data_IF_064195611493
#
_entry.id   IF_064195611493
#
_cell.length_a   1.000
_cell.length_b   1.000
_cell.length_c   1.000
_cell.angle_alpha   90.00
_cell.angle_beta   90.00
_cell.angle_gamma   90.00
#
_symmetry.space_group_name_H-M   'P 1'
#
loop_
_entity.id
_entity.type
_entity.pdbx_description
1 polymer ?
#
# COMPACT_ATOMS: atom_id res chain seq x y z
N UNK A 1 -12.12 8.27 6.01
CA UNK A 1 -12.86 7.06 5.25
C UNK A 1 -13.75 6.44 6.50
N UNK A 2 -14.64 5.75 6.00
CA UNK A 2 -15.67 4.70 6.59
C UNK A 2 -15.25 3.95 6.21
N UNK A 3 -14.38 2.87 5.90
CA UNK A 3 -13.92 1.67 5.56
C UNK A 3 -12.61 1.61 5.82
N UNK A 4 -12.26 0.38 5.76
CA UNK A 4 -10.65 -0.32 6.11
C UNK A 4 -10.26 0.07 4.86
N UNK A 5 -9.42 1.17 4.77
CA UNK A 5 -8.05 0.91 3.83
C UNK A 5 -6.95 0.45 3.86
N UNK A 6 -6.47 0.14 2.55
CA UNK A 6 -4.96 -0.31 2.58
C UNK A 6 -4.77 0.46 1.87
N UNK A 7 -3.19 1.02 1.76
CA UNK A 7 -2.14 1.35 1.12
C UNK A 7 -0.83 0.97 0.86
N UNK A 8 -0.41 0.12 -0.43
CA UNK A 8 0.17 -0.41 -1.00
C UNK A 8 1.36 0.14 -1.48
N UNK A 9 2.87 0.61 -1.71
CA UNK A 9 3.13 1.48 -2.50
C UNK A 9 4.87 0.88 -2.49
N UNK A 10 5.45 1.03 -3.99
CA UNK A 10 7.19 0.98 -4.04
C UNK A 10 8.23 2.41 -3.53
N UNK A 11 8.89 2.11 -2.74
CA UNK A 11 9.61 3.37 -2.44
C UNK A 11 10.58 3.62 -3.11
N UNK A 12 10.85 3.07 -4.22
CA UNK A 12 11.65 3.74 -5.21
C UNK A 12 11.01 4.31 -6.10
N UNK A 13 9.12 4.08 -6.44
CA UNK A 13 8.09 4.38 -7.22
C UNK A 13 8.78 5.85 -7.58
N UNK A 14 9.50 5.98 -8.82
CA UNK A 14 9.81 7.30 -9.32
C UNK A 14 9.10 8.16 -10.48
N UNK A 15 8.06 7.23 -10.37
CA UNK A 15 6.58 8.12 -11.44
C UNK A 15 5.68 8.89 -10.40
N UNK A 16 5.21 8.48 -9.52
CA UNK A 16 4.85 8.64 -8.30
C UNK A 16 5.90 8.82 -6.99
N UNK A 17 5.63 10.17 -6.42
CA UNK A 17 6.88 10.00 -5.17
C UNK A 17 6.51 9.88 -4.16
N UNK A 18 6.59 8.98 -3.06
CA UNK A 18 5.95 8.45 -1.83
C UNK A 18 5.92 10.00 -0.93
N UNK A 19 6.87 10.98 -1.27
CA UNK A 19 6.97 11.74 0.06
C UNK A 19 5.58 13.08 0.04
N UNK A 20 5.65 13.14 -1.51
CA UNK A 20 3.96 13.77 -1.76
C UNK A 20 2.43 13.21 -2.00
N UNK A 21 2.17 11.64 -1.85
CA UNK A 21 1.38 10.72 -2.41
C UNK A 21 1.28 9.91 -1.03
N UNK A 22 1.70 8.60 -0.96
CA UNK A 22 1.61 7.28 -0.48
C UNK A 22 1.88 7.58 1.18
N UNK A 23 3.13 8.54 1.24
CA UNK A 23 3.25 9.10 2.91
C UNK A 23 1.92 10.16 3.24
N UNK A 24 1.57 10.85 2.46
CA UNK A 24 0.51 11.91 2.65
C UNK A 24 -0.90 10.88 3.24
N UNK A 25 -0.92 10.63 2.28
CA UNK A 25 -2.54 9.60 2.27
C UNK A 25 -2.29 8.63 3.56
N UNK A 26 -1.32 8.08 4.15
CA UNK A 26 -1.19 7.17 5.23
C UNK A 26 -1.46 7.98 6.52
N UNK A 27 -0.97 9.31 6.44
CA UNK A 27 -1.30 10.66 7.67
C UNK A 27 -2.52 10.83 7.75
N UNK A 28 -3.18 10.87 6.46
CA UNK A 28 -5.15 11.96 6.18
C UNK A 28 -5.79 10.73 6.75
N UNK A 29 -5.51 9.44 6.49
CA UNK A 29 -6.33 8.37 6.13
C UNK A 29 -6.34 8.10 6.98
N UNK A 30 -7.40 8.21 8.01
CA UNK A 30 -7.41 7.35 9.57
C UNK A 30 -7.53 6.06 8.89
N UNK A 31 -6.67 5.09 10.27
CA UNK A 31 -6.97 3.63 10.29
C UNK A 31 -6.84 3.08 9.02
N UNK A 32 -5.96 3.33 8.19
CA UNK A 32 -5.22 3.02 6.81
C UNK A 32 -4.17 2.04 7.76
N UNK A 33 -3.98 1.28 7.16
CA UNK A 33 -3.07 0.18 6.87
C UNK A 33 -1.87 0.65 5.70
N UNK A 34 -0.84 0.78 6.12
CA UNK A 34 0.41 1.48 5.43
C UNK A 34 1.32 0.16 4.96
N UNK A 35 1.59 -0.10 3.76
CA UNK A 35 2.86 -1.02 3.81
C UNK A 35 3.81 -0.79 2.44
N UNK A 36 4.79 0.07 3.07
CA UNK A 36 5.55 -0.58 1.69
C UNK A 36 6.87 -1.30 1.52
N UNK A 37 6.96 -1.21 0.02
CA UNK A 37 7.86 -2.02 -0.14
C UNK A 37 9.23 -1.63 -0.63
N UNK A 38 10.19 -1.63 0.30
CA UNK A 38 11.59 -1.36 0.16
C UNK A 38 12.49 -1.18 -1.25
N UNK A 39 12.88 -0.68 -2.10
CA UNK A 39 13.64 -1.11 -3.06
C UNK A 39 12.81 -0.82 -4.49
N UNK A 40 11.15 -1.48 -4.38
CA UNK A 40 10.43 -1.97 -5.31
C UNK A 40 9.83 -0.49 -5.75
N UNK A 41 9.91 -0.27 -7.44
CA UNK A 41 9.05 0.53 -8.16
C UNK A 41 7.60 0.91 -8.35
N UNK A 42 7.01 2.08 -9.31
CA UNK A 42 5.39 1.52 -9.58
C UNK A 42 4.61 0.50 -9.78
N UNK A 43 5.53 -0.45 -10.20
CA UNK A 43 4.57 -1.40 -10.91
C UNK A 43 4.50 -2.86 -9.73
N UNK A 44 4.10 -2.52 -8.47
CA UNK A 44 4.59 -3.50 -7.80
C UNK A 44 3.72 -4.90 -7.43
N UNK A 45 2.58 -4.61 -8.68
CA UNK A 45 1.07 -5.69 -8.91
C UNK A 45 2.38 -6.33 -10.10
N UNK A 46 2.72 -6.29 -10.68
CA UNK A 46 3.42 -7.17 -11.42
C UNK A 46 4.96 -7.53 -10.94
N UNK A 47 6.18 -6.53 -10.70
CA UNK A 47 6.83 -7.11 -9.84
C UNK A 47 7.21 -7.65 -8.74
N UNK A 48 6.24 -7.66 -7.55
CA UNK A 48 5.95 -8.14 -6.52
C UNK A 48 4.75 -8.65 -6.20
N UNK A 49 4.40 -9.06 -7.39
CA UNK A 49 2.49 -9.93 -7.42
C UNK A 49 2.70 -10.71 -6.41
N UNK A 50 3.72 -11.94 -6.12
CA UNK A 50 3.15 -12.75 -4.58
C UNK A 50 3.39 -11.78 -3.39
N UNK A 51 4.01 -11.03 -3.15
CA UNK A 51 4.16 -10.20 -1.82
C UNK A 51 2.84 -9.10 -2.21
N UNK A 52 2.24 -8.76 -2.73
CA UNK A 52 1.10 -8.00 -3.07
C UNK A 52 0.05 -8.53 -2.68
N UNK A 53 0.07 -9.96 -3.48
CA UNK A 53 -0.95 -11.33 -3.16
C UNK A 53 -1.19 -11.34 -1.73
N UNK A 54 -0.38 -11.55 -1.37
CA UNK A 54 -0.50 -12.50 0.42
C UNK A 54 -0.58 -11.27 1.66
N UNK A 55 -0.15 -9.53 1.12
CA UNK A 55 -0.67 -8.59 1.86
C UNK A 55 -1.77 -8.45 1.99
N UNK A 56 -2.41 -8.20 0.53
CA UNK A 56 -4.24 -8.26 -0.18
C UNK A 56 -5.14 -9.18 0.87
N UNK A 57 -4.50 -10.34 0.75
CA UNK A 57 -5.44 -11.65 0.96
C UNK A 57 -5.31 -11.32 2.86
N UNK A 58 -4.34 -10.69 3.57
CA UNK A 58 -4.24 -10.78 4.94
C UNK A 58 -5.29 -9.61 5.31
N UNK A 59 -5.13 -8.55 4.39
CA UNK A 59 -5.85 -7.44 5.04
C UNK A 59 -7.50 -7.63 4.53
N UNK A 60 -7.81 -8.38 3.50
CA UNK A 60 -9.25 -8.60 3.08
C UNK A 60 -9.86 -9.52 3.90
N UNK A 61 -8.94 -10.24 4.82
CA UNK A 61 -9.48 -11.66 5.88
C UNK A 61 -9.58 -10.93 7.65
N UNK A 62 -8.64 -9.76 7.19
CA UNK A 62 -8.83 -8.79 8.72
C UNK A 62 -10.25 -7.79 8.82
N UNK A 63 -10.38 -7.24 7.24
CA UNK A 63 -11.55 -6.40 7.22
C UNK A 63 -12.93 -6.94 7.05
N UNK A 64 -12.80 -7.90 6.85
CA UNK A 64 -14.35 -9.07 6.59
C UNK A 64 -14.41 -9.75 7.70
N UNK A 65 -13.78 -9.11 9.47
CA UNK A 65 -14.50 -9.55 10.50
C UNK A 65 -15.68 -8.80 11.38
#
# INVERSE_FOLDING_TARGET
MTVPTLILYGSSDVNVPPEITAHIAARLIADARYIEYEGSGHAIGMTDRERVNVDLFAFLREAGR
#
